data_IF_447413832504
#
_entry.id   IF_447413832504
#
_cell.length_a   1.000
_cell.length_b   1.000
_cell.length_c   1.000
_cell.angle_alpha   90.00
_cell.angle_beta   90.00
_cell.angle_gamma   90.00
#
_symmetry.space_group_name_H-M   'P 1'
#
loop_
_entity.id
_entity.type
_entity.pdbx_description
1 polymer ?
#
# COMPACT_ATOMS: atom_id res chain seq x y z
N UNK A 1 -0.35 -6.27 12.16
CA UNK A 1 -0.50 -7.19 13.13
C UNK A 1 -1.57 -6.89 13.68
N UNK A 2 -1.89 -6.41 14.67
CA UNK A 2 -3.33 -6.14 15.45
C UNK A 2 -4.48 -6.33 14.69
N UNK A 3 -4.65 -4.73 13.66
CA UNK A 3 -5.98 -4.89 12.48
C UNK A 3 -6.24 -6.34 12.05
N UNK A 4 -5.57 -7.17 11.40
CA UNK A 4 -5.03 -8.63 10.55
C UNK A 4 -5.89 -9.03 12.06
N UNK A 5 -4.78 -9.30 12.41
CA UNK A 5 -5.63 -10.78 13.61
C UNK A 5 -7.24 -10.37 14.03
N UNK A 6 -7.91 -8.84 14.28
CA UNK A 6 -9.02 -8.49 14.07
C UNK A 6 -9.93 -8.66 13.34
N UNK A 7 -9.50 -8.53 12.00
CA UNK A 7 -10.29 -8.89 10.75
C UNK A 7 -9.76 -10.26 10.52
N UNK A 8 -9.26 -11.28 11.22
CA UNK A 8 -9.40 -12.83 11.00
C UNK A 8 -10.47 -13.30 11.98
N UNK A 9 -10.55 -12.70 12.83
CA UNK A 9 -11.61 -13.07 14.25
C UNK A 9 -12.97 -12.54 13.44
N UNK A 10 -13.38 -11.57 12.80
CA UNK A 10 -14.40 -10.98 12.43
C UNK A 10 -15.53 -11.70 11.33
N UNK A 11 -16.67 -11.79 11.76
CA UNK A 11 -17.32 -12.72 11.31
C UNK A 11 -18.43 -11.62 9.93
N UNK A 12 -18.26 -10.47 11.06
CA UNK A 12 -19.14 -9.19 9.57
C UNK A 12 -18.10 -7.95 9.61
N UNK A 13 -18.72 -7.08 8.69
CA UNK A 13 -17.78 -5.59 8.51
C UNK A 13 -18.15 -5.13 9.67
N UNK A 14 -19.10 -4.91 10.53
CA UNK A 14 -19.59 -4.29 11.92
C UNK A 14 -18.44 -4.51 13.05
N UNK A 15 -18.01 -6.03 12.98
CA UNK A 15 -16.71 -6.42 13.90
C UNK A 15 -15.65 -5.91 13.59
N UNK A 16 -15.13 -5.39 12.48
CA UNK A 16 -14.03 -4.22 12.38
C UNK A 16 -13.94 -3.21 13.05
N UNK A 17 -15.49 -2.35 13.05
CA UNK A 17 -15.44 -1.00 14.25
C UNK A 17 -15.47 -1.43 15.44
N UNK A 18 -15.49 -2.23 16.14
CA UNK A 18 -15.61 -3.17 17.21
C UNK A 18 -14.49 -2.81 17.95
N UNK A 19 -14.23 -2.17 19.07
CA UNK A 19 -13.38 -2.20 20.83
C UNK A 19 -13.73 -3.54 21.62
N UNK A 20 -12.37 -4.40 21.01
CA UNK A 20 -13.24 -5.69 21.78
C UNK A 20 -12.67 -5.52 23.56
N UNK A 21 -13.86 -6.18 24.38
CA UNK A 21 -13.50 -5.89 25.97
C UNK A 21 -12.16 -6.32 26.23
N UNK A 22 -11.16 -7.01 25.82
CA UNK A 22 -10.22 -7.23 26.09
C UNK A 22 -8.86 -6.39 25.73
N UNK A 23 -8.93 -5.68 24.38
CA UNK A 23 -8.20 -4.56 24.26
C UNK A 23 -9.26 -3.18 23.90
N UNK A 24 -9.95 -2.19 24.99
CA UNK A 24 -10.71 -1.43 24.26
C UNK A 24 -10.33 0.13 23.48
N UNK A 25 -8.89 -0.37 23.40
CA UNK A 25 -8.12 1.36 22.63
C UNK A 25 -8.23 1.39 21.89
N UNK A 26 -8.90 0.79 20.51
CA UNK A 26 -8.99 0.92 19.54
C UNK A 26 -9.88 -0.45 18.06
N UNK A 27 -10.05 -0.26 17.29
CA UNK A 27 -10.92 -1.37 16.44
C UNK A 27 -10.09 -1.37 15.70
N UNK A 28 -10.31 -2.64 14.83
CA UNK A 28 -9.37 -2.95 13.33
C UNK A 28 -8.93 -1.57 12.71
N UNK A 29 -10.35 -0.79 11.90
CA UNK A 29 -9.89 0.34 11.15
C UNK A 29 -9.41 1.31 12.09
N UNK A 30 -9.83 1.94 13.52
CA UNK A 30 -8.70 2.74 14.15
C UNK A 30 -7.44 2.66 14.11
N UNK A 31 -7.04 1.18 14.45
CA UNK A 31 -5.33 0.97 13.97
C UNK A 31 -4.72 1.14 12.61
N UNK A 32 -5.68 1.09 11.83
CA UNK A 32 -5.08 1.48 10.52
C UNK A 32 -5.02 3.17 9.59
N UNK A 33 -6.12 3.28 10.33
CA UNK A 33 -6.46 5.30 10.20
C UNK A 33 -5.18 6.07 11.45
N UNK A 34 -4.80 4.84 12.69
CA UNK A 34 -3.62 5.31 13.46
C UNK A 34 -2.30 5.54 12.89
N UNK A 35 -2.17 4.75 11.71
CA UNK A 35 -0.60 4.86 11.40
C UNK A 35 -1.01 5.65 10.36
N UNK A 36 -1.68 6.26 9.29
CA UNK A 36 -2.44 6.78 8.01
C UNK A 36 -2.22 8.11 9.20
N UNK A 37 -3.09 8.60 10.24
CA UNK A 37 -2.53 10.14 10.69
C UNK A 37 -1.17 10.17 11.37
N UNK A 38 -0.37 9.42 11.73
CA UNK A 38 1.63 9.36 12.11
C UNK A 38 1.83 10.36 10.78
N UNK A 39 1.50 10.05 9.87
CA UNK A 39 2.23 10.50 8.47
C UNK A 39 1.41 11.70 7.43
N UNK A 40 -0.06 12.29 8.65
CA UNK A 40 -0.88 12.79 7.53
C UNK A 40 -0.11 14.25 8.31
N UNK A 41 0.05 15.18 6.83
CA UNK A 41 0.28 16.16 7.06
C UNK A 41 -1.00 17.49 6.04
N UNK A 42 -0.41 18.64 6.00
CA UNK A 42 -0.95 19.58 5.30
C UNK A 42 -0.72 19.30 3.58
N UNK A 43 0.30 18.86 3.72
CA UNK A 43 1.49 18.77 2.34
C UNK A 43 1.21 17.72 1.91
N UNK A 44 0.71 16.47 2.88
CA UNK A 44 0.23 15.02 2.17
C UNK A 44 -0.62 14.46 2.88
N UNK A 45 -1.69 15.34 2.61
CA UNK A 45 -2.74 14.61 2.99
C UNK A 45 -3.33 13.21 2.78
N UNK A 46 -3.80 12.24 4.41
CA UNK A 46 -3.68 10.71 4.25
C UNK A 46 -5.04 10.63 4.65
N UNK A 47 -6.10 10.23 3.44
CA UNK A 47 -7.50 9.84 4.09
C UNK A 47 -7.50 8.82 4.60
N UNK A 48 -8.62 8.31 5.34
CA UNK A 48 -8.64 6.99 6.27
C UNK A 48 -9.02 6.43 5.24
N UNK A 49 -9.92 4.84 5.90
CA UNK A 49 -10.18 3.88 5.48
C UNK A 49 -11.57 4.11 4.91
N UNK A 50 -11.24 4.02 3.34
CA UNK A 50 -12.62 4.56 2.78
C UNK A 50 -13.12 3.42 2.87
N UNK A 51 -15.18 3.72 2.99
CA UNK A 51 -16.02 2.83 3.51
C UNK A 51 -16.16 1.88 2.69
N UNK A 52 -15.90 1.64 1.63
CA UNK A 52 -15.41 0.02 0.63
C UNK A 52 -14.66 -0.45 0.32
N UNK A 53 -13.76 0.04 1.45
CA UNK A 53 -12.38 -0.80 1.56
C UNK A 53 -12.66 -2.09 2.94
N UNK A 54 -13.82 -1.44 3.40
CA UNK A 54 -14.31 -2.02 4.61
C UNK A 54 -15.62 -2.30 5.06
N UNK A 55 -16.45 -2.51 3.58
CA UNK A 55 -17.56 -2.71 3.59
C UNK A 55 -17.96 -4.44 3.59
N UNK A 56 -16.77 -5.31 3.23
CA UNK A 56 -16.91 -6.89 3.70
C UNK A 56 -15.14 -6.93 4.20
N UNK A 57 -15.22 -8.00 5.20
CA UNK A 57 -13.97 -8.65 5.96
C UNK A 57 -12.73 -8.40 4.94
N UNK A 58 -13.33 -9.35 3.86
CA UNK A 58 -12.12 -9.57 2.70
C UNK A 58 -11.47 -8.37 2.06
N UNK A 59 -12.47 -7.48 1.54
CA UNK A 59 -11.62 -5.95 1.20
C UNK A 59 -10.86 -5.49 2.13
N UNK A 60 -11.60 -5.48 3.22
CA UNK A 60 -10.46 -4.81 4.70
C UNK A 60 -9.13 -5.76 4.76
N UNK A 61 -8.87 -6.88 4.60
CA UNK A 61 -8.12 -8.03 4.64
C UNK A 61 -7.12 -7.16 3.62
N UNK A 62 -7.61 -7.09 2.65
CA UNK A 62 -6.74 -6.70 1.63
C UNK A 62 -6.11 -5.57 1.63
N UNK A 63 -6.54 -4.10 2.45
CA UNK A 63 -6.26 -2.73 2.65
C UNK A 63 -5.19 -3.05 3.96
N UNK A 64 -5.60 -4.02 4.88
CA UNK A 64 -4.33 -4.30 5.75
C UNK A 64 -2.86 -5.21 4.54
N UNK A 65 -3.10 -5.57 3.66
CA UNK A 65 -1.72 -6.13 3.40
C UNK A 65 -1.53 -5.26 2.36
N UNK A 66 -2.39 -4.49 1.47
CA UNK A 66 -1.78 -3.25 1.02
C UNK A 66 -1.36 -2.57 2.26
N UNK A 67 -1.55 -2.18 3.34
CA UNK A 67 -1.02 -0.93 4.06
C UNK A 67 0.59 -1.46 4.69
N UNK A 68 0.46 -2.79 4.81
CA UNK A 68 1.74 -3.22 5.63
C UNK A 68 2.75 -3.11 4.54
N UNK A 69 2.21 -3.73 3.08
CA UNK A 69 2.82 -3.46 2.04
C UNK A 69 3.69 -1.98 1.57
N UNK A 70 3.16 -1.19 2.19
CA UNK A 70 3.53 0.29 1.70
C UNK A 70 4.63 0.33 3.28
N UNK A 71 3.93 0.42 4.43
CA UNK A 71 4.61 0.54 5.73
C UNK A 71 5.82 -0.12 5.76
N UNK A 72 5.76 -1.40 5.18
CA UNK A 72 7.09 -2.43 5.78
C UNK A 72 7.85 -2.36 4.19
N UNK A 73 7.37 -1.38 3.15
CA UNK A 73 8.52 -1.56 1.88
C UNK A 73 9.88 -1.28 2.20
N UNK A 74 10.56 -1.82 1.26
CA UNK A 74 11.99 -2.36 1.49
C UNK A 74 12.73 -2.81 2.35
N UNK A 75 12.10 -3.12 3.67
CA UNK A 75 12.40 -3.88 4.77
C UNK A 75 12.52 -5.20 4.69
N UNK A 76 12.25 -5.90 3.59
CA UNK A 76 12.87 -7.67 3.60
C UNK A 76 11.35 -8.41 4.02
N UNK A 77 10.12 -8.15 4.52
CA UNK A 77 9.14 -8.76 5.19
C UNK A 77 8.33 -8.96 3.99
N UNK A 78 8.45 -8.77 2.85
CA UNK A 78 7.24 -8.80 1.29
C UNK A 78 6.64 -10.52 1.58
N UNK A 79 8.58 -11.13 1.69
CA UNK A 79 8.37 -12.24 0.86
C UNK A 79 7.88 -13.08 1.72
N UNK A 80 7.81 -13.29 3.09
CA UNK A 80 7.37 -13.75 4.38
C UNK A 80 5.77 -13.45 4.39
N UNK A 81 5.66 -12.29 4.23
CA UNK A 81 3.92 -12.28 4.28
C UNK A 81 3.23 -12.55 3.06
N UNK A 82 3.58 -12.52 2.19
CA UNK A 82 3.45 -13.51 0.82
C UNK A 82 3.30 -15.02 0.94
N UNK A 83 3.90 -15.27 1.72
CA UNK A 83 4.30 -16.83 1.69
C UNK A 83 3.22 -17.21 3.27
N UNK A 84 3.19 -16.53 4.15
CA UNK A 84 2.18 -16.43 5.34
C UNK A 84 0.68 -16.26 4.67
N UNK A 85 0.63 -15.57 3.93
CA UNK A 85 -0.91 -15.28 2.97
C UNK A 85 -0.85 -16.42 2.50
N UNK A 86 -0.75 -17.53 1.86
CA UNK A 86 -0.36 -18.59 0.61
C UNK A 86 -1.12 -17.39 -0.48
N UNK A 87 -0.15 -16.71 -1.00
CA UNK A 87 -0.33 -15.11 -2.14
C UNK A 87 0.54 -15.87 -3.31
N UNK A 88 1.99 -16.43 -2.87
CA UNK A 88 2.58 -16.64 -3.74
C UNK A 88 2.85 -17.66 -5.20
N UNK A 89 1.31 -18.30 -5.33
CA UNK A 89 0.59 -18.87 -6.34
C UNK A 89 -0.54 -18.27 -6.72
N UNK A 90 -0.82 -16.94 -6.67
CA UNK A 90 -2.34 -16.31 -6.93
C UNK A 90 -1.79 -15.11 -7.61
N UNK A 91 -2.79 -14.51 -8.72
CA UNK A 91 -2.61 -13.42 -9.14
C UNK A 91 -3.02 -12.44 -8.35
N UNK A 92 -2.43 -11.04 -8.44
CA UNK A 92 -1.42 -10.60 -9.08
C UNK A 92 -0.04 -11.06 -8.98
N UNK A 93 0.23 -12.04 -8.04
CA UNK A 93 1.79 -11.82 -7.45
C UNK A 93 2.73 -12.60 -7.95
N UNK A 94 1.88 -13.95 -8.76
CA UNK A 94 2.73 -14.31 -9.90
C UNK A 94 3.28 -13.66 -11.24
N UNK A 95 2.41 -12.70 -11.40
CA UNK A 95 2.98 -11.67 -12.37
C UNK A 95 3.94 -10.81 -12.42
N UNK A 96 4.88 -10.25 -12.89
CA UNK A 96 5.96 -9.58 -12.70
C UNK A 96 6.08 -8.59 -13.78
N UNK A 97 6.37 -7.35 -13.44
CA UNK A 97 5.74 -6.16 -14.33
C UNK A 97 6.93 -5.54 -14.61
N UNK A 98 7.84 -5.59 -15.37
CA UNK A 98 8.63 -3.95 -16.10
C UNK A 98 8.22 -2.67 -16.38
N UNK A 99 9.04 -1.70 -15.94
CA UNK A 99 8.82 -0.70 -16.87
C UNK A 99 9.94 0.17 -17.52
N UNK A 100 9.47 0.45 -19.24
CA UNK A 100 10.35 1.19 -19.82
C UNK A 100 9.96 2.58 -19.52
N UNK A 101 11.38 3.32 -19.28
CA UNK A 101 11.04 4.80 -19.04
C UNK A 101 11.71 5.45 -20.69
N UNK A 102 11.29 6.56 -21.19
CA UNK A 102 11.65 6.94 -22.56
C UNK A 102 12.23 8.25 -21.91
N UNK A 103 13.70 8.79 -21.91
CA UNK A 103 14.18 10.09 -21.59
C UNK A 103 14.01 10.77 -23.01
N UNK A 104 13.47 11.88 -22.82
CA UNK A 104 12.11 12.47 -23.56
C UNK A 104 13.85 13.81 -24.08
N UNK A 105 15.41 13.36 -23.37
CA UNK A 105 15.96 14.62 -23.66
C UNK A 105 17.72 14.41 -23.13
N UNK A 106 18.29 14.57 -23.86
CA UNK A 106 19.66 14.11 -23.95
C UNK A 106 20.56 13.81 -22.78
N UNK A 107 21.34 13.05 -22.15
CA UNK A 107 22.02 12.93 -21.24
C UNK A 107 22.81 14.08 -20.27
N UNK A 108 23.16 14.98 -21.41
CA UNK A 108 23.73 16.38 -21.02
C UNK A 108 22.75 17.47 -20.61
N UNK A 109 21.13 17.40 -20.76
CA UNK A 109 20.53 18.29 -20.46
C UNK A 109 20.14 17.71 -19.15
N UNK A 110 19.78 16.25 -18.79
CA UNK A 110 20.29 16.32 -17.28
C UNK A 110 21.20 16.43 -16.41
N UNK A 111 22.31 16.79 -16.74
CA UNK A 111 23.24 17.12 -16.13
C UNK A 111 23.12 18.51 -15.63
N UNK A 112 22.76 19.39 -16.78
CA UNK A 112 22.67 20.86 -16.05
C UNK A 112 21.19 21.02 -15.88
N UNK A 113 20.71 20.51 -15.10
CA UNK A 113 19.05 21.11 -14.80
C UNK A 113 19.00 20.69 -13.43
N UNK A 114 18.78 20.81 -12.65
CA UNK A 114 18.20 20.43 -11.10
C UNK A 114 17.84 19.47 -11.40
N UNK A 115 17.48 18.25 -10.51
CA UNK A 115 16.46 17.29 -10.12
C UNK A 115 15.05 17.71 -9.89
N UNK A 116 15.59 18.65 -9.06
CA UNK A 116 14.11 19.19 -8.08
C UNK A 116 13.33 19.95 -8.80
N UNK A 117 13.62 20.56 -9.79
CA UNK A 117 12.71 21.28 -11.09
C UNK A 117 11.83 20.59 -11.43
N UNK A 118 10.53 20.63 -11.63
CA UNK A 118 9.15 20.58 -12.24
C UNK A 118 9.25 19.91 -13.29
N UNK A 119 9.88 20.41 -14.49
CA UNK A 119 10.23 20.42 -15.63
C UNK A 119 11.02 19.40 -15.88
N UNK A 120 12.24 18.43 -14.93
CA UNK A 120 12.80 17.77 -15.35
C UNK A 120 11.99 16.39 -15.09
N UNK A 121 11.11 16.45 -14.17
CA UNK A 121 9.81 15.26 -14.26
C UNK A 121 9.05 15.38 -15.13
N UNK A 122 8.66 16.22 -15.73
CA UNK A 122 7.89 15.62 -16.83
C UNK A 122 8.61 15.52 -18.02
N UNK A 123 10.50 15.50 -18.07
CA UNK A 123 11.09 14.84 -19.15
C UNK A 123 11.30 13.52 -18.98
N UNK A 124 10.31 12.30 -18.21
CA UNK A 124 10.36 11.09 -18.41
C UNK A 124 9.01 10.92 -18.69
N UNK A 125 8.57 9.64 -20.00
CA UNK A 125 7.68 8.82 -20.04
C UNK A 125 7.16 7.55 -20.07
N UNK A 126 6.68 6.68 -18.78
CA UNK A 126 7.03 5.71 -18.59
C UNK A 126 6.15 5.06 -19.83
N UNK A 127 6.72 3.86 -20.96
CA UNK A 127 6.03 3.94 -22.23
C UNK A 127 5.73 2.62 -22.16
N UNK A 128 6.29 1.69 -21.73
CA UNK A 128 5.33 0.54 -21.31
C UNK A 128 5.49 -0.37 -19.96
N UNK A 129 4.79 -1.38 -19.51
CA UNK A 129 4.73 -2.18 -18.66
C UNK A 129 4.54 -3.09 -19.32
N UNK A 130 5.65 -4.33 -19.06
CA UNK A 130 5.55 -5.62 -19.15
C UNK A 130 5.01 -6.68 -17.89
N UNK A 131 4.31 -7.57 -18.46
CA UNK A 131 4.44 -8.81 -17.87
C UNK A 131 5.10 -9.66 -18.38
N UNK A 132 6.09 -10.25 -17.35
CA UNK A 132 7.09 -11.50 -17.38
C UNK A 132 5.96 -12.77 -16.88
N UNK A 133 5.74 -13.71 -18.02
CA UNK A 133 5.49 -14.54 -17.42
C UNK A 133 6.69 -15.72 -16.62
#
# INVERSE_FOLDING_TARGET
MYAEAKAAIATSASDLNDRPTYCPTMSAVEAINALRDRVNSSDYPMEHVAPNLRDTREHFIDEVRRERAVELAFEGFRWCDLQRWLLLTEPPYTMKYSHEFERLETADWFKTHDPKDAKVGNRWKAWKTFSCA
#
